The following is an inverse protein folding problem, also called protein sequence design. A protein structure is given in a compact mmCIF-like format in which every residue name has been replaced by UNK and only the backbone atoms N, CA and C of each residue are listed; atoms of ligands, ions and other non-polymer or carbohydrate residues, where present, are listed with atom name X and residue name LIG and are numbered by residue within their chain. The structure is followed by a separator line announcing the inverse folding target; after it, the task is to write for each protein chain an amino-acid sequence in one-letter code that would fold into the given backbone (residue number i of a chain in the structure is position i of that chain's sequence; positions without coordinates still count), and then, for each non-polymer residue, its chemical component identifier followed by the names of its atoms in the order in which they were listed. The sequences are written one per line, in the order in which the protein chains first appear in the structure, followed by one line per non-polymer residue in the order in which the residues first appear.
data_IF_369914637296
#
_entry.id   IF_369914637296
#
_cell.length_a   1.000
_cell.length_b   1.000
_cell.length_c   1.000
_cell.angle_alpha   90.00
_cell.angle_beta   90.00
_cell.angle_gamma   90.00
#
_symmetry.space_group_name_H-M   'P 1'
#
loop_
_entity.id
_entity.type
_entity.pdbx_description
1 polymer ?
#
# COMPACT_ATOMS: atom_id res chain seq x y z
N UNK A 1 -21.82 15.72 -18.55
CA UNK A 1 -21.71 15.67 -20.14
C UNK A 1 -23.35 14.64 -20.03
N UNK A 2 -24.20 15.06 -20.89
CA UNK A 2 -25.37 14.31 -21.04
C UNK A 2 -25.21 13.44 -22.59
N UNK A 3 -24.85 12.10 -21.95
CA UNK A 3 -24.88 11.29 -22.93
C UNK A 3 -26.12 10.64 -23.58
N UNK A 4 -25.84 11.49 -24.86
CA UNK A 4 -26.97 11.22 -26.26
C UNK A 4 -27.11 9.61 -26.37
N UNK A 5 -28.25 9.53 -26.19
CA UNK A 5 -28.24 7.56 -26.26
C UNK A 5 -28.14 7.71 -27.57
N UNK A 6 -27.07 7.05 -28.69
CA UNK A 6 -27.13 7.14 -29.66
C UNK A 6 -27.82 6.15 -29.91
N UNK A 7 -28.49 5.36 -29.78
CA UNK A 7 -29.44 4.28 -29.90
C UNK A 7 -30.80 4.54 -30.18
N UNK A 8 -31.36 5.16 -29.40
CA UNK A 8 -32.56 5.94 -28.81
C UNK A 8 -32.62 6.97 -30.79
N UNK A 9 -31.85 7.59 -30.65
CA UNK A 9 -31.31 8.65 -32.34
C UNK A 9 -31.37 7.70 -33.44
N UNK A 10 -31.03 6.72 -33.41
CA UNK A 10 -30.54 5.56 -34.97
C UNK A 10 -32.35 5.14 -34.64
N UNK A 11 -33.00 4.24 -33.71
CA UNK A 11 -34.31 4.01 -33.93
C UNK A 11 -35.33 4.47 -34.31
N UNK A 12 -35.22 5.96 -33.99
CA UNK A 12 -36.25 7.20 -34.06
C UNK A 12 -36.32 7.38 -35.31
N UNK A 13 -34.92 7.56 -35.95
CA UNK A 13 -34.61 8.16 -37.39
C UNK A 13 -34.92 6.91 -38.27
N UNK A 14 -34.66 5.77 -37.78
CA UNK A 14 -35.43 4.06 -39.14
C UNK A 14 -37.40 4.24 -38.55
N UNK A 15 -37.43 4.84 -37.60
CA UNK A 15 -38.79 4.76 -37.46
C UNK A 15 -40.01 5.71 -37.94
N UNK A 16 -38.70 6.91 -38.39
CA UNK A 16 -39.29 8.08 -39.02
C UNK A 16 -39.20 8.28 -40.89
N UNK A 17 -38.50 7.51 -41.30
CA UNK A 17 -37.64 7.04 -42.72
C UNK A 17 -39.29 5.68 -43.38
N UNK A 18 -39.43 4.92 -42.28
CA UNK A 18 -40.72 3.94 -42.65
C UNK A 18 -41.78 4.65 -42.34
N UNK A 19 -42.08 5.63 -41.37
CA UNK A 19 -43.65 6.54 -41.51
C UNK A 19 -43.54 7.22 -42.82
N UNK A 20 -42.90 7.50 -43.32
CA UNK A 20 -42.84 8.53 -44.59
C UNK A 20 -42.79 7.79 -46.07
N UNK A 21 -42.23 6.65 -45.98
CA UNK A 21 -42.75 5.16 -46.99
C UNK A 21 -44.01 4.40 -47.00
N UNK A 22 -44.22 4.91 -46.20
CA UNK A 22 -45.83 4.22 -45.85
C UNK A 22 -46.51 4.93 -46.39
N UNK A 23 -46.61 6.57 -46.27
CA UNK A 23 -47.44 7.37 -46.38
C UNK A 23 -47.83 7.67 -47.88
N UNK A 24 -46.84 7.34 -49.05
CA UNK A 24 -46.95 7.20 -50.43
C UNK A 24 -47.63 6.25 -51.00
N UNK A 25 -48.02 5.11 -50.05
CA UNK A 25 -48.65 4.20 -50.31
C UNK A 25 -50.14 3.92 -49.87
N UNK A 26 -50.62 5.19 -49.36
CA UNK A 26 -51.66 4.83 -48.59
C UNK A 26 -53.54 4.63 -50.13
N UNK A 27 -54.34 3.99 -49.50
CA UNK A 27 -55.29 3.64 -50.67
C UNK A 27 -56.19 5.37 -50.52
N UNK A 28 -57.27 5.60 -51.59
CA UNK A 28 -58.08 6.70 -51.38
C UNK A 28 -59.12 6.19 -50.62
N UNK A 29 -59.57 6.73 -50.19
CA UNK A 29 -60.72 6.78 -48.71
C UNK A 29 -62.24 6.52 -49.60
N UNK A 30 -62.50 5.64 -49.47
CA UNK A 30 -63.84 5.10 -50.03
C UNK A 30 -64.70 5.72 -48.94
N UNK A 31 -65.35 6.58 -49.69
CA UNK A 31 -66.37 7.40 -48.75
C UNK A 31 -67.56 6.37 -49.75
N UNK A 32 -68.64 6.10 -49.02
CA UNK A 32 -69.86 5.27 -49.36
C UNK A 32 -69.91 3.69 -49.62
N UNK A 33 -69.94 3.15 -48.12
CA UNK A 33 -71.00 2.11 -48.27
C UNK A 33 -71.64 1.34 -46.52
N UNK A 34 -72.30 2.15 -46.60
CA UNK A 34 -73.44 1.95 -45.58
C UNK A 34 -74.35 0.55 -46.35
N UNK A 35 -74.74 0.27 -45.34
CA UNK A 35 -75.46 -0.72 -45.26
C UNK A 35 -74.98 -2.61 -45.97
N UNK A 36 -75.18 -3.26 -44.94
CA UNK A 36 -75.87 -4.48 -44.88
C UNK A 36 -75.94 -5.40 -43.81
N UNK A 37 -76.47 -5.38 -42.42
CA UNK A 37 -75.83 -6.07 -41.68
C UNK A 37 -77.43 -7.30 -41.74
N UNK A 38 -76.68 -8.77 -41.76
CA UNK A 38 -77.77 -9.63 -41.10
C UNK A 38 -77.10 -11.08 -42.02
N UNK A 39 -76.42 -12.10 -41.31
CA UNK A 39 -77.22 -12.50 -39.74
C UNK A 39 -78.44 -13.38 -40.10
N UNK A 40 -78.01 -14.98 -40.70
CA UNK A 40 -78.57 -16.32 -40.06
C UNK A 40 -77.94 -17.65 -40.63
N UNK A 41 -77.54 -18.16 -39.92
CA UNK A 41 -77.88 -19.79 -40.54
C UNK A 41 -77.31 -20.91 -41.47
N UNK A 42 -76.35 -21.52 -40.99
CA UNK A 42 -76.32 -22.89 -41.12
C UNK A 42 -77.40 -23.69 -41.14
N UNK A 43 -77.71 -24.24 -42.14
CA UNK A 43 -79.37 -25.14 -41.82
C UNK A 43 -79.21 -26.06 -43.13
N UNK A 44 -78.91 -27.69 -42.61
CA UNK A 44 -79.27 -28.59 -43.72
C UNK A 44 -80.41 -28.71 -45.06
N UNK A 45 -79.88 -29.37 -46.02
CA UNK A 45 -80.84 -29.85 -46.87
C UNK A 45 -80.28 -30.60 -47.66
N UNK A 46 -80.04 -32.11 -47.17
CA UNK A 46 -79.82 -32.59 -48.08
C UNK A 46 -81.05 -33.35 -49.04
N UNK A 47 -81.05 -33.54 -50.37
CA UNK A 47 -82.31 -34.69 -51.48
C UNK A 47 -83.93 -34.25 -51.07
N UNK A 48 -84.29 -33.98 -52.08
CA UNK A 48 -85.18 -34.04 -52.91
C UNK A 48 -84.89 -33.22 -54.40
N UNK A 49 -84.82 -33.24 -55.62
CA UNK A 49 -85.55 -34.47 -56.80
C UNK A 49 -84.75 -34.50 -57.64
N UNK A 50 -84.41 -36.01 -57.99
CA UNK A 50 -84.01 -36.33 -59.17
C UNK A 50 -84.53 -35.71 -60.50
N UNK A 51 -84.13 -35.12 -61.42
CA UNK A 51 -84.62 -35.53 -62.91
C UNK A 51 -83.37 -35.15 -64.00
N UNK A 52 -82.84 -35.42 -64.59
CA UNK A 52 -81.75 -35.70 -65.54
C UNK A 52 -82.04 -33.30 -66.13
N UNK A 53 -81.35 -32.75 -65.56
CA UNK A 53 -80.00 -31.69 -66.36
C UNK A 53 -79.02 -32.19 -66.37
N UNK A 54 -78.87 -33.18 -67.65
CA UNK A 54 -77.72 -33.28 -68.20
C UNK A 54 -76.56 -32.58 -67.86
N UNK A 55 -75.62 -32.79 -67.38
CA UNK A 55 -74.12 -32.08 -67.13
C UNK A 55 -73.84 -31.60 -68.42
N UNK A 56 -73.67 -32.18 -69.53
CA UNK A 56 -73.87 -31.85 -70.69
C UNK A 56 -75.19 -30.75 -71.39
N UNK A 57 -76.55 -30.91 -70.70
CA UNK A 57 -77.24 -30.10 -71.17
C UNK A 57 -77.51 -29.15 -70.57
N UNK A 58 -77.25 -29.18 -69.25
CA UNK A 58 -76.53 -27.39 -68.36
C UNK A 58 -74.81 -27.11 -69.54
N UNK A 59 -74.42 -27.42 -69.55
CA UNK A 59 -73.49 -27.37 -70.47
C UNK A 59 -73.50 -26.71 -71.69
N UNK A 60 -74.55 -27.26 -72.65
CA UNK A 60 -74.85 -27.24 -73.68
C UNK A 60 -76.09 -25.49 -73.62
N UNK A 61 -76.81 -25.45 -72.48
CA UNK A 61 -77.48 -24.22 -72.16
C UNK A 61 -76.91 -22.98 -71.43
N UNK A 62 -75.53 -23.27 -70.53
CA UNK A 62 -74.51 -22.51 -70.80
C UNK A 62 -73.23 -22.09 -72.07
N UNK A 63 -73.29 -23.06 -73.15
CA UNK A 63 -72.59 -22.51 -74.07
C UNK A 63 -73.48 -21.84 -74.80
N UNK A 64 -74.82 -22.40 -75.21
CA UNK A 64 -76.12 -22.04 -76.26
C UNK A 64 -76.18 -20.65 -75.96
N UNK A 65 -75.97 -19.96 -73.94
CA UNK A 65 -75.99 -18.50 -73.30
C UNK A 65 -74.44 -18.27 -73.97
N UNK A 66 -73.86 -18.34 -74.12
CA UNK A 66 -72.22 -18.06 -74.65
C UNK A 66 -72.26 -17.79 -75.58
N UNK A 67 -72.71 -18.47 -76.70
CA UNK A 67 -73.16 -18.16 -77.94
C UNK A 67 -74.26 -17.05 -78.36
N UNK A 68 -75.47 -17.14 -78.10
CA UNK A 68 -75.97 -16.40 -77.74
C UNK A 68 -75.57 -14.85 -77.49
N UNK A 69 -75.20 -15.01 -76.27
CA UNK A 69 -74.01 -13.71 -76.05
C UNK A 69 -73.25 -13.27 -76.52
N UNK A 70 -72.47 -14.54 -77.70
CA UNK A 70 -71.40 -13.80 -78.74
C UNK A 70 -72.04 -13.20 -79.75
N UNK A 71 -73.14 -13.96 -80.40
CA UNK A 71 -73.97 -13.03 -81.50
C UNK A 71 -74.78 -12.06 -81.24
N UNK A 72 -75.44 -12.03 -80.02
CA UNK A 72 -75.97 -10.62 -79.12
C UNK A 72 -74.59 -9.27 -79.26
N UNK A 73 -73.41 -9.86 -78.92
CA UNK A 73 -72.27 -8.98 -78.97
C UNK A 73 -71.88 -8.34 -80.33
N UNK A 74 -72.34 -9.43 -81.00
CA UNK A 74 -71.80 -9.73 -82.68
C UNK A 74 -73.06 -8.32 -83.73
N UNK A 75 -74.02 -8.17 -83.11
CA UNK A 75 -75.40 -7.76 -84.03
C UNK A 75 -75.68 -6.63 -83.34
N UNK A 76 -74.93 -6.23 -82.30
CA UNK A 76 -75.01 -4.66 -81.83
C UNK A 76 -76.36 -4.45 -80.84
N UNK A 77 -76.86 -5.50 -80.69
CA UNK A 77 -78.40 -5.15 -79.98
C UNK A 77 -77.90 -5.56 -78.27
N UNK A 78 -77.23 -4.87 -77.78
CA UNK A 78 -77.84 -5.23 -75.82
C UNK A 78 -76.95 -3.93 -75.32
N UNK A 79 -77.07 -2.46 -75.24
CA UNK A 79 -76.41 -1.67 -74.17
C UNK A 79 -75.67 -2.31 -72.96
N UNK A 80 -74.58 -2.13 -72.86
CA UNK A 80 -73.95 -3.07 -71.76
C UNK A 80 -75.23 -2.67 -70.62
N UNK A 81 -75.28 -4.17 -70.23
CA UNK A 81 -75.92 -4.51 -69.10
C UNK A 81 -75.35 -3.26 -67.93
N UNK A 82 -76.16 -2.42 -67.52
CA UNK A 82 -74.99 -1.92 -66.46
C UNK A 82 -74.33 -2.15 -65.51
N UNK A 83 -75.13 -2.78 -64.85
CA UNK A 83 -74.95 -3.93 -63.47
C UNK A 83 -73.81 -5.11 -64.11
N UNK A 84 -73.62 -5.25 -65.14
CA UNK A 84 -72.39 -6.34 -65.51
C UNK A 84 -71.12 -5.68 -65.96
N UNK A 85 -71.24 -4.37 -66.65
CA UNK A 85 -70.05 -3.55 -66.58
C UNK A 85 -69.59 -2.70 -65.57
N UNK A 86 -70.28 -2.72 -64.39
CA UNK A 86 -70.12 -2.32 -63.07
C UNK A 86 -69.59 -3.42 -62.40
N UNK A 87 -70.61 -4.47 -61.98
CA UNK A 87 -69.48 -5.65 -62.06
C UNK A 87 -68.11 -6.29 -62.35
N UNK A 88 -67.87 -6.11 -63.27
CA UNK A 88 -66.21 -5.98 -64.11
C UNK A 88 -65.36 -5.00 -63.71
N UNK A 89 -66.17 -3.90 -63.27
CA UNK A 89 -65.26 -2.77 -63.14
C UNK A 89 -64.83 -3.05 -61.73
N UNK A 90 -65.54 -3.64 -60.81
CA UNK A 90 -65.64 -4.11 -59.44
C UNK A 90 -64.36 -5.05 -58.91
N UNK A 91 -64.61 -5.77 -59.72
CA UNK A 91 -63.55 -7.04 -59.99
C UNK A 91 -62.27 -6.61 -60.28
N UNK A 92 -62.34 -5.86 -61.49
CA UNK A 92 -61.14 -5.55 -61.70
C UNK A 92 -60.16 -4.53 -60.87
N UNK A 93 -61.19 -3.91 -60.13
CA UNK A 93 -60.36 -2.71 -58.43
C UNK A 93 -60.21 -3.72 -57.48
N UNK A 94 -60.96 -5.19 -57.34
CA UNK A 94 -60.36 -6.07 -56.09
C UNK A 94 -59.44 -6.56 -56.49
N UNK A 95 -59.13 -6.57 -58.10
CA UNK A 95 -57.94 -7.72 -58.13
C UNK A 95 -56.60 -6.53 -58.62
N UNK A 96 -56.90 -5.73 -58.55
CA UNK A 96 -55.67 -4.36 -58.17
C UNK A 96 -55.30 -3.98 -56.83
N UNK A 97 -56.23 -4.11 -55.75
CA UNK A 97 -56.11 -3.66 -54.58
C UNK A 97 -55.44 -5.09 -54.06
N UNK A 98 -55.89 -6.50 -54.51
CA UNK A 98 -55.13 -7.52 -53.92
C UNK A 98 -53.58 -7.61 -54.64
N UNK A 99 -53.43 -7.69 -55.63
CA UNK A 99 -52.10 -7.59 -56.59
C UNK A 99 -51.35 -6.21 -55.00
N UNK A 100 -51.72 -5.28 -54.74
CA UNK A 100 -51.13 -4.48 -54.24
C UNK A 100 -51.16 -4.62 -52.99
N UNK A 101 -51.68 -5.28 -52.36
CA UNK A 101 -51.76 -6.03 -50.71
C UNK A 101 -50.86 -6.99 -51.06
N UNK A 102 -50.44 -7.59 -52.09
CA UNK A 102 -49.85 -8.84 -51.87
C UNK A 102 -48.18 -8.27 -52.06
N UNK A 103 -48.61 -7.28 -52.91
CA UNK A 103 -47.37 -6.37 -53.09
C UNK A 103 -46.54 -5.62 -51.56
N UNK A 104 -47.48 -5.03 -50.59
CA UNK A 104 -47.43 -4.59 -49.61
C UNK A 104 -46.98 -5.71 -48.63
N UNK A 105 -47.31 -7.05 -48.48
CA UNK A 105 -47.04 -8.28 -47.42
C UNK A 105 -45.31 -8.42 -47.99
N UNK A 106 -44.59 -8.10 -49.31
CA UNK A 106 -43.94 -8.84 -50.21
C UNK A 106 -42.85 -7.62 -49.15
N UNK A 107 -43.39 -6.63 -49.13
CA UNK A 107 -42.67 -5.70 -48.52
C UNK A 107 -42.11 -5.73 -47.34
N UNK A 108 -43.37 -5.46 -46.93
CA UNK A 108 -43.12 -5.73 -44.80
C UNK A 108 -42.80 -7.27 -44.80
N UNK A 109 -42.65 -8.33 -45.10
CA UNK A 109 -41.78 -9.15 -44.89
C UNK A 109 -40.16 -8.82 -44.98
N UNK A 110 -40.05 -8.11 -46.46
CA UNK A 110 -38.69 -8.21 -46.88
C UNK A 110 -37.91 -6.92 -45.79
N UNK A 111 -38.67 -5.97 -45.56
CA UNK A 111 -38.30 -4.84 -44.04
C UNK A 111 -38.37 -5.40 -43.04
N UNK A 112 -39.15 -6.68 -42.35
CA UNK A 112 -38.87 -7.59 -41.18
C UNK A 112 -37.44 -8.35 -41.44
N UNK A 113 -37.70 -8.99 -42.34
CA UNK A 113 -36.29 -9.46 -42.44
C UNK A 113 -34.75 -8.96 -42.55
N UNK A 114 -34.71 -7.81 -43.29
CA UNK A 114 -33.84 -6.62 -43.13
C UNK A 114 -33.70 -5.88 -42.05
N UNK A 115 -34.62 -5.77 -41.10
CA UNK A 115 -34.53 -5.44 -39.39
C UNK A 115 -33.86 -6.00 -38.91
N UNK A 116 -34.30 -7.86 -38.81
CA UNK A 116 -33.84 -8.66 -38.00
C UNK A 116 -32.89 -9.12 -38.48
N UNK A 117 -31.52 -8.77 -40.19
CA UNK A 117 -30.56 -8.86 -40.25
C UNK A 117 -29.92 -7.85 -39.27
N UNK A 118 -30.59 -6.63 -39.35
CA UNK A 118 -29.57 -5.28 -38.54
C UNK A 118 -29.64 -5.91 -37.02
N UNK A 119 -30.76 -6.18 -36.36
CA UNK A 119 -30.36 -5.94 -34.96
C UNK A 119 -29.43 -7.17 -34.51
N UNK A 120 -29.44 -8.34 -35.10
CA UNK A 120 -29.00 -9.34 -35.01
C UNK A 120 -27.01 -8.66 -34.73
N UNK A 121 -26.75 -7.84 -35.99
CA UNK A 121 -25.94 -7.57 -36.42
C UNK A 121 -25.32 -6.49 -35.29
N UNK A 122 -25.83 -5.68 -35.11
CA UNK A 122 -26.06 -4.66 -34.18
C UNK A 122 -25.64 -5.23 -32.72
N UNK A 123 -26.70 -6.26 -32.55
CA UNK A 123 -26.48 -6.86 -31.37
C UNK A 123 -25.21 -7.49 -30.98
N UNK A 124 -24.72 -8.31 -31.72
CA UNK A 124 -23.49 -9.25 -32.16
C UNK A 124 -21.73 -8.12 -31.77
N UNK A 125 -22.13 -6.58 -32.63
CA UNK A 125 -21.10 -5.97 -32.73
C UNK A 125 -21.16 -5.44 -30.72
N UNK A 126 -22.68 -5.06 -30.54
CA UNK A 126 -22.80 -4.32 -29.45
C UNK A 126 -22.00 -5.24 -28.44
N UNK A 127 -22.12 -6.69 -28.17
CA UNK A 127 -21.32 -8.04 -27.26
C UNK A 127 -19.82 -8.02 -27.53
N UNK A 128 -19.30 -7.73 -28.97
CA UNK A 128 -18.25 -7.75 -29.38
C UNK A 128 -17.41 -6.67 -28.82
N UNK A 129 -17.81 -5.42 -28.56
CA UNK A 129 -17.90 -4.04 -28.10
C UNK A 129 -17.33 -4.78 -26.83
N UNK A 130 -18.50 -5.03 -26.38
CA UNK A 130 -18.15 -5.17 -24.25
C UNK A 130 -17.23 -6.43 -23.97
N UNK A 131 -17.03 -7.10 -24.62
CA UNK A 131 -15.96 -7.90 -24.37
C UNK A 131 -14.43 -7.39 -24.44
N UNK A 132 -14.73 -6.37 -26.16
CA UNK A 132 -13.22 -5.50 -25.59
C UNK A 132 -13.39 -4.78 -24.67
N UNK A 133 -14.04 -4.32 -23.89
CA UNK A 133 -13.88 -2.99 -23.62
C UNK A 133 -13.59 -4.04 -22.05
N UNK A 134 -14.22 -5.06 -21.50
CA UNK A 134 -13.77 -5.60 -20.42
C UNK A 134 -11.92 -6.14 -20.34
N UNK A 135 -12.13 -6.88 -21.62
CA UNK A 135 -10.53 -6.71 -22.20
C UNK A 135 -9.70 -5.73 -21.81
N UNK A 136 -9.80 -4.65 -22.55
CA UNK A 136 -8.82 -3.34 -22.35
C UNK A 136 -9.00 -2.79 -20.70
N UNK A 137 -10.05 -3.31 -19.99
CA UNK A 137 -9.97 -3.42 -18.57
C UNK A 137 -9.18 -4.04 -18.08
N UNK A 138 -9.38 -5.48 -18.47
CA UNK A 138 -8.19 -6.20 -17.91
C UNK A 138 -6.42 -5.82 -18.25
N UNK A 139 -6.26 -5.71 -19.32
CA UNK A 139 -4.91 -5.11 -19.98
C UNK A 139 -4.74 -4.22 -19.05
N UNK A 140 -5.50 -3.44 -18.94
CA UNK A 140 -4.92 -1.85 -18.22
C UNK A 140 -4.35 -2.12 -17.01
N UNK A 141 -5.57 -3.29 -15.83
CA UNK A 141 -5.23 -3.49 -14.52
C UNK A 141 -3.85 -4.43 -14.78
N UNK A 142 -3.75 -4.96 -15.65
CA UNK A 142 -2.10 -6.27 -15.45
C UNK A 142 -1.26 -4.62 -15.27
N UNK A 143 -1.60 -4.06 -16.55
CA UNK A 143 -0.31 -3.53 -16.79
C UNK A 143 0.02 -2.32 -15.57
N UNK A 144 -0.97 -1.76 -14.94
CA UNK A 144 -0.49 -1.29 -13.24
C UNK A 144 -0.21 -1.97 -12.20
N UNK A 145 -0.96 -3.58 -12.55
CA UNK A 145 0.24 -4.34 -11.41
C UNK A 145 1.52 -4.35 -11.48
N UNK A 146 1.78 -4.79 -12.95
CA UNK A 146 3.16 -4.69 -13.27
C UNK A 146 4.17 -3.81 -12.68
N UNK A 147 3.41 -2.51 -13.24
CA UNK A 147 3.96 -1.34 -13.00
C UNK A 147 4.51 -1.01 -11.10
N UNK A 148 3.43 -1.46 -10.67
CA UNK A 148 3.45 -1.70 -9.07
C UNK A 148 4.10 -2.33 -8.69
N UNK A 149 4.74 -3.49 -9.13
CA UNK A 149 5.59 -4.33 -9.05
C UNK A 149 6.73 -3.93 -8.90
N UNK A 150 7.21 -3.84 -10.16
CA UNK A 150 8.19 -2.74 -10.99
C UNK A 150 9.04 -2.16 -10.18
N UNK A 151 8.12 -1.12 -9.65
CA UNK A 151 8.82 -0.19 -8.66
C UNK A 151 10.13 -0.99 -7.52
N UNK A 152 9.38 -1.49 -6.69
CA UNK A 152 10.67 -2.59 -6.01
C UNK A 152 11.82 -3.40 -6.35
N UNK A 153 11.70 -2.86 -8.23
CA UNK A 153 13.00 -3.40 -8.66
C UNK A 153 13.34 -2.28 -8.95
N UNK A 154 13.46 -0.85 -9.09
CA UNK A 154 13.93 0.23 -9.61
C UNK A 154 14.16 1.03 -8.18
N UNK A 155 13.85 1.24 -6.86
CA UNK A 155 14.16 1.97 -5.79
C UNK A 155 15.73 1.64 -5.76
N UNK A 156 16.43 0.31 -5.99
CA UNK A 156 17.50 -0.04 -5.79
C UNK A 156 18.69 1.33 -6.01
N UNK A 157 18.71 1.59 -7.53
CA UNK A 157 20.01 2.37 -7.95
C UNK A 157 19.87 3.81 -7.29
N UNK A 158 18.71 4.12 -6.57
CA UNK A 158 18.51 5.35 -6.59
C UNK A 158 18.42 5.53 -5.20
N UNK A 159 18.25 4.67 -4.25
CA UNK A 159 18.32 4.57 -2.86
C UNK A 159 20.30 4.08 -2.44
N UNK A 160 20.64 2.98 -3.31
CA UNK A 160 22.31 3.11 -3.24
C UNK A 160 23.33 4.58 -3.48
N UNK A 161 22.65 4.97 -4.79
CA UNK A 161 23.58 6.08 -5.08
C UNK A 161 23.56 7.64 -3.69
N UNK A 162 21.94 7.49 -3.53
CA UNK A 162 22.17 8.41 -2.17
C UNK A 162 22.92 8.22 -1.09
N UNK A 163 22.86 6.66 -0.53
CA UNK A 163 23.60 6.40 0.04
C UNK A 163 24.95 6.59 0.04
N UNK A 164 25.37 6.32 -1.29
CA UNK A 164 27.12 6.71 -1.25
C UNK A 164 27.65 7.84 -1.61
N UNK A 165 26.07 8.52 -2.03
CA UNK A 165 27.24 10.06 -1.94
C UNK A 165 27.03 10.93 -0.53
N UNK A 166 26.63 10.24 0.53
CA UNK A 166 26.46 10.64 2.08
C UNK A 166 26.22 11.84 2.61
N UNK A 167 26.07 13.08 1.54
CA UNK A 167 25.30 14.30 1.68
C UNK A 167 24.10 15.01 2.62
N UNK A 168 23.83 13.98 3.51
CA UNK A 168 22.36 14.39 3.72
C UNK A 168 22.38 13.76 5.86
N UNK A 169 21.56 14.95 6.49
CA UNK A 169 21.72 14.57 7.54
C UNK A 169 20.81 13.06 8.08
N UNK A 170 21.29 12.33 8.43
CA UNK A 170 21.02 11.02 9.17
C UNK A 170 19.73 10.92 10.14
N UNK A 171 19.35 12.43 10.79
CA UNK A 171 17.87 13.05 11.40
C UNK A 171 16.91 13.70 10.49
N UNK A 172 17.30 13.88 9.01
CA UNK A 172 16.60 14.21 7.93
C UNK A 172 15.19 13.29 7.28
N UNK A 173 14.77 13.89 6.68
CA UNK A 173 13.47 13.17 5.86
C UNK A 173 13.44 12.51 4.71
N UNK A 174 14.68 12.69 4.34
CA UNK A 174 15.33 11.91 2.93
C UNK A 174 15.66 10.94 3.74
N UNK A 175 16.54 10.54 4.55
CA UNK A 175 16.92 9.11 5.14
C UNK A 175 15.84 8.62 5.81
N UNK A 176 15.30 9.05 6.46
CA UNK A 176 14.45 8.12 7.15
C UNK A 176 13.10 7.55 6.10
N UNK A 177 12.79 8.29 5.00
CA UNK A 177 12.59 7.77 3.73
C UNK A 177 13.26 6.80 3.30
N UNK A 178 14.25 6.97 2.72
CA UNK A 178 15.50 5.82 2.34
C UNK A 178 15.47 4.59 3.09
N UNK A 179 15.00 4.45 4.31
CA UNK A 179 15.41 3.44 5.96
C UNK A 179 13.74 2.92 5.14
N UNK A 180 12.74 3.62 5.51
CA UNK A 180 11.17 2.85 5.34
C UNK A 180 11.05 2.54 3.79
N UNK A 181 11.62 2.59 2.45
CA UNK A 181 11.73 2.48 1.36
C UNK A 181 12.30 0.96 1.07
N UNK A 182 13.74 1.12 2.45
CA UNK A 182 14.22 -0.51 1.60
C UNK A 182 13.31 -1.51 2.99
N UNK A 183 13.17 -1.32 3.93
CA UNK A 183 12.18 -1.60 4.68
C UNK A 183 10.88 -2.59 3.92
N UNK A 184 10.05 -1.76 3.36
CA UNK A 184 9.12 -1.50 2.65
C UNK A 184 9.13 -3.19 0.90
N UNK A 185 10.23 -2.07 0.75
CA UNK A 185 10.99 -2.94 -0.74
C UNK A 185 11.43 -4.87 0.04
N UNK A 186 12.07 -5.13 0.84
CA UNK A 186 12.56 -6.06 1.64
C UNK A 186 11.51 -6.88 2.18
N UNK A 187 10.59 -6.00 2.38
CA UNK A 187 8.83 -6.84 2.50
C UNK A 187 8.59 -7.46 1.74
N UNK A 188 7.65 -6.66 0.95
CA UNK A 188 7.62 -7.31 -0.55
C UNK A 188 8.12 -8.55 -1.28
N UNK A 189 9.59 -7.95 -1.02
CA UNK A 189 10.44 -9.37 -2.05
C UNK A 189 10.26 -10.25 -0.87
N UNK A 190 10.64 -10.44 0.56
CA UNK A 190 10.42 -11.63 1.47
C UNK A 190 8.87 -12.24 1.41
N UNK A 191 7.90 -11.53 1.16
CA UNK A 191 6.63 -12.13 0.47
C UNK A 191 6.71 -12.76 -0.42
N UNK A 192 7.66 -12.44 -1.89
CA UNK A 192 7.10 -12.52 -2.73
C UNK A 192 8.74 -13.32 -3.22
N UNK A 193 9.31 -14.78 -2.36
CA UNK A 193 10.37 -14.77 -3.00
C UNK A 193 10.53 -16.08 -4.00
N UNK A 194 9.35 -16.09 -4.42
CA UNK A 194 8.86 -17.32 -5.88
C UNK A 194 9.63 -16.33 -6.60
N UNK A 195 9.27 -15.17 -7.04
CA UNK A 195 9.68 -14.48 -8.53
C UNK A 195 11.01 -14.45 -8.92
N UNK A 196 11.74 -14.69 -10.24
CA UNK A 196 12.89 -14.96 -10.66
C UNK A 196 14.03 -14.00 -9.93
N UNK A 197 14.15 -13.26 -10.35
CA UNK A 197 14.89 -11.75 -9.51
C UNK A 197 14.86 -11.50 -7.76
N UNK A 198 13.87 -12.38 -6.71
CA UNK A 198 13.48 -11.26 -5.75
C UNK A 198 14.90 -11.77 -5.04
N UNK A 199 14.98 -12.84 -4.93
CA UNK A 199 16.11 -13.24 -3.72
C UNK A 199 17.89 -12.28 -3.86
N UNK A 200 18.11 -12.37 -5.84
CA UNK A 200 19.13 -11.08 -5.76
C UNK A 200 18.86 -9.28 -5.24
N UNK A 201 17.25 -9.23 -5.50
CA UNK A 201 17.13 -8.05 -5.36
C UNK A 201 17.32 -7.79 -3.33
N UNK A 202 16.81 -8.90 -3.17
CA UNK A 202 16.58 -8.73 -1.21
C UNK A 202 18.21 -9.00 -1.09
N UNK A 203 19.02 -9.78 -1.28
CA UNK A 203 20.70 -9.40 -1.26
C UNK A 203 21.13 -7.94 -1.58
N UNK A 204 20.81 -6.97 -2.95
CA UNK A 204 21.42 -6.11 -2.95
C UNK A 204 20.43 -4.78 -1.59
N UNK A 205 19.52 -4.81 -1.67
CA UNK A 205 18.66 -4.28 -0.20
C UNK A 205 19.41 -4.34 0.71
N UNK A 206 19.50 -5.89 1.55
CA UNK A 206 20.33 -6.25 2.60
C UNK A 206 21.88 -4.99 2.48
N UNK A 207 22.71 -5.09 1.05
CA UNK A 207 23.77 -4.54 1.58
C UNK A 207 23.51 -2.88 1.25
N UNK A 208 21.99 -2.50 0.96
CA UNK A 208 21.71 -0.99 1.16
C UNK A 208 21.83 -0.97 2.40
N UNK A 209 20.96 -1.58 3.30
CA UNK A 209 20.64 -1.60 4.63
C UNK A 209 22.09 -1.52 5.05
N UNK A 210 22.79 -2.09 5.26
CA UNK A 210 24.22 -2.59 5.44
C UNK A 210 25.13 -1.16 5.75
N UNK A 211 25.08 -0.53 4.12
CA UNK A 211 25.32 0.85 4.20
C UNK A 211 25.36 1.86 4.49
N UNK A 212 23.48 1.90 4.97
CA UNK A 212 22.81 2.90 6.24
C UNK A 212 23.11 2.59 7.32
N UNK A 213 23.33 1.51 8.05
CA UNK A 213 23.94 1.19 9.30
C UNK A 213 25.92 2.04 9.09
N UNK A 214 25.94 1.39 8.71
CA UNK A 214 27.38 2.07 8.39
C UNK A 214 27.49 3.94 8.13
N UNK A 215 26.55 4.41 7.70
CA UNK A 215 26.65 5.99 7.53
C UNK A 215 25.95 6.70 8.84
N UNK A 216 24.99 5.91 9.64
CA UNK A 216 24.67 5.91 10.94
C UNK A 216 25.30 6.03 12.18
N UNK A 217 26.08 4.97 11.96
CA UNK A 217 27.32 4.23 12.76
C UNK A 217 28.35 5.43 12.62
N UNK A 218 28.65 5.88 11.63
CA UNK A 218 30.05 7.29 11.34
C UNK A 218 29.46 8.50 11.81
N UNK A 219 28.20 8.37 11.50
CA UNK A 219 27.38 9.99 11.75
C UNK A 219 27.74 9.98 13.92
N UNK A 220 26.80 9.03 14.60
CA UNK A 220 27.14 8.58 15.91
C UNK A 220 28.37 9.13 16.06
N UNK A 221 29.14 8.12 15.68
CA UNK A 221 30.59 8.52 15.87
C UNK A 221 31.45 9.81 16.07
N UNK A 222 31.09 10.47 14.97
CA UNK A 222 31.12 11.85 14.57
C UNK A 222 30.21 12.72 15.59
N UNK A 223 29.39 12.75 15.79
CA UNK A 223 28.81 13.77 17.15
C UNK A 223 29.36 13.38 18.58
N UNK A 224 29.54 11.70 18.83
CA UNK A 224 30.81 11.42 20.33
C UNK A 224 31.55 12.38 20.04
N UNK A 225 32.62 11.92 19.21
CA UNK A 225 34.25 12.46 19.23
C UNK A 225 34.18 14.35 18.95
N UNK A 226 33.32 14.63 18.58
CA UNK A 226 32.98 16.23 18.20
C UNK A 226 32.44 16.73 19.60
N UNK A 227 31.77 15.89 20.32
CA UNK A 227 31.56 15.74 22.07
C UNK A 227 32.80 16.20 23.13
N UNK A 228 33.77 14.76 23.02
CA UNK A 228 34.76 14.72 23.38
C UNK A 228 35.88 15.71 22.88
N UNK A 229 36.23 16.40 21.54
CA UNK A 229 36.38 17.37 21.32
C UNK A 229 36.61 18.56 22.06
N UNK A 230 35.15 19.16 22.10
CA UNK A 230 34.47 20.02 22.65
C UNK A 230 34.83 20.41 24.41
N UNK A 231 34.75 19.31 24.45
CA UNK A 231 35.21 19.60 26.14
C UNK A 231 36.36 19.02 26.27
N UNK A 232 37.27 18.71 25.71
CA UNK A 232 38.59 18.93 25.80
C UNK A 232 39.29 20.15 25.48
N UNK A 233 38.76 21.12 24.20
CA UNK A 233 39.17 21.83 24.19
C UNK A 233 38.51 23.44 24.65
N UNK A 234 37.83 23.06 25.41
CA UNK A 234 37.37 24.04 26.67
C UNK A 234 38.17 23.87 28.33
N UNK A 235 38.23 22.36 28.36
CA UNK A 235 39.23 21.72 29.52
C UNK A 235 40.45 22.61 29.56
N UNK A 236 41.32 22.52 27.98
CA UNK A 236 42.25 23.32 27.80
C UNK A 236 42.28 24.63 28.03
N UNK A 237 41.16 25.36 27.56
CA UNK A 237 41.28 26.71 27.65
C UNK A 237 41.37 27.41 29.56
N UNK A 238 40.22 26.58 29.84
CA UNK A 238 40.29 26.69 31.45
C UNK A 238 41.68 26.74 32.19
N UNK A 239 42.36 25.01 31.47
CA UNK A 239 43.71 24.96 32.19
C UNK A 239 44.61 26.16 32.08
N UNK A 240 44.23 27.12 30.98
CA UNK A 240 45.42 28.43 30.59
C UNK A 240 45.10 29.36 31.59
N UNK A 241 43.32 29.52 31.58
CA UNK A 241 42.75 30.45 32.50
C UNK A 241 42.88 30.57 34.13
N UNK A 242 43.04 29.24 34.60
CA UNK A 242 42.89 28.30 35.76
C UNK A 242 43.83 29.01 37.01
N UNK A 243 44.94 29.85 36.53
CA UNK A 243 45.86 30.41 37.06
C UNK A 243 45.51 31.97 38.32
N UNK A 244 44.48 31.97 37.57
CA UNK A 244 43.61 33.27 38.00
C UNK A 244 42.27 33.55 38.94
N UNK A 245 41.66 32.01 38.89
CA UNK A 245 39.88 32.03 39.32
C UNK A 245 39.52 30.41 40.10
N UNK A 246 38.89 30.75 41.42
CA UNK A 246 38.81 29.68 41.94
C UNK A 246 37.41 29.44 40.81
N UNK A 247 37.24 28.22 39.91
CA UNK A 247 36.08 27.63 39.45
C UNK A 247 35.18 27.09 40.19
N UNK A 248 34.05 26.76 40.33
CA UNK A 248 33.27 26.08 41.50
C UNK A 248 33.08 24.57 40.63
N UNK A 249 33.06 23.29 41.24
CA UNK A 249 32.23 22.01 40.98
C UNK A 249 31.59 21.82 39.64
N UNK A 250 30.50 23.00 39.80
CA UNK A 250 29.67 22.87 38.95
C UNK A 250 29.52 23.34 37.68
N UNK A 251 30.77 24.32 37.21
CA UNK A 251 30.83 24.54 35.60
C UNK A 251 31.51 23.34 35.33
N UNK A 252 32.38 22.30 36.17
CA UNK A 252 33.07 21.42 35.57
C UNK A 252 32.37 20.48 35.12
N UNK A 253 31.24 20.15 35.86
CA UNK A 253 30.12 19.08 35.97
C UNK A 253 29.32 19.23 34.96
N UNK A 254 29.09 20.70 34.63
CA UNK A 254 28.18 21.43 33.27
C UNK A 254 28.97 21.56 32.15
N UNK A 255 30.37 21.35 31.81
CA UNK A 255 31.18 21.24 31.07
C UNK A 255 31.13 19.74 30.61
N UNK A 256 31.42 18.63 31.34
CA UNK A 256 31.90 17.30 30.95
C UNK A 256 30.20 16.68 30.90
N UNK A 257 29.05 16.99 30.92
CA UNK A 257 27.77 16.47 30.86
C UNK A 257 27.08 17.33 30.03
N UNK A 258 26.49 18.68 30.32
CA UNK A 258 26.20 19.47 29.51
C UNK A 258 26.22 19.49 27.92
N UNK A 259 27.76 19.04 27.21
CA UNK A 259 27.97 19.00 25.91
C UNK A 259 27.49 18.03 25.20
N UNK A 260 27.62 17.06 26.28
CA UNK A 260 26.67 15.54 25.48
C UNK A 260 25.61 15.48 25.46
N UNK A 261 24.83 15.99 26.32
CA UNK A 261 23.70 16.17 26.88
C UNK A 261 22.67 16.64 25.64
N UNK A 262 23.31 18.02 25.35
CA UNK A 262 23.22 18.59 24.12
C UNK A 262 22.86 17.90 22.80
N UNK A 263 23.72 16.78 22.43
CA UNK A 263 23.76 15.86 21.35
C UNK A 263 23.23 14.69 21.46
N UNK A 264 22.87 13.95 22.54
CA UNK A 264 22.03 13.27 22.62
C UNK A 264 20.81 12.83 22.38
N UNK A 265 20.10 14.19 21.97
CA UNK A 265 18.59 13.97 21.45
C UNK A 265 18.95 13.67 19.95
N UNK A 266 19.61 14.18 18.81
CA UNK A 266 20.09 13.97 17.84
C UNK A 266 20.59 12.39 17.77
N UNK A 267 21.26 12.00 18.11
CA UNK A 267 21.71 10.48 18.44
C UNK A 267 20.88 9.73 18.53
N UNK A 268 20.25 10.09 19.07
CA UNK A 268 18.63 8.74 19.76
C UNK A 268 18.09 9.04 18.80
N UNK A 269 17.53 10.56 18.30
CA UNK A 269 16.86 10.70 17.24
C UNK A 269 16.90 9.81 15.30
N UNK A 270 18.48 9.47 15.47
CA UNK A 270 19.13 9.16 14.50
C UNK A 270 18.72 7.36 14.74
N UNK A 271 18.98 6.94 15.99
CA UNK A 271 18.83 5.34 16.51
C UNK A 271 17.64 4.98 16.26
N UNK A 272 16.64 5.60 16.91
CA UNK A 272 15.06 5.41 16.55
C UNK A 272 14.47 5.67 15.32
N UNK A 273 14.82 6.37 14.14
CA UNK A 273 14.66 6.32 13.21
C UNK A 273 15.20 4.75 12.46
N UNK A 274 15.88 4.11 12.50
CA UNK A 274 16.46 2.82 11.96
C UNK A 274 15.54 1.60 12.93
N UNK A 275 15.79 1.80 14.27
CA UNK A 275 14.80 1.11 15.07
C UNK A 275 13.05 0.78 14.90
N UNK A 276 12.77 1.76 14.43
CA UNK A 276 11.18 1.72 13.91
C UNK A 276 11.18 0.37 12.61
N UNK A 277 11.87 0.23 11.88
CA UNK A 277 12.16 -0.57 10.88
C UNK A 277 12.62 -2.09 11.27
N UNK A 278 13.85 -1.85 11.84
CA UNK A 278 15.32 -2.94 12.15
C UNK A 278 15.29 -2.92 13.28
N UNK A 279 14.48 -2.91 14.22
CA UNK A 279 15.08 -3.75 15.48
C UNK A 279 15.65 -4.86 15.99
N UNK A 280 14.31 -5.88 15.00
CA UNK A 280 14.46 -7.80 15.33
C UNK A 280 16.00 -7.99 14.37
N UNK A 281 16.61 -6.81 13.46
CA UNK A 281 17.83 -7.23 12.17
C UNK A 281 18.96 -7.23 13.05
N UNK A 282 19.83 -8.47 13.04
CA UNK A 282 21.17 -8.54 13.70
C UNK A 282 22.22 -7.52 13.36
N UNK A 283 22.04 -7.14 12.09
CA UNK A 283 23.20 -5.68 11.60
C UNK A 283 22.72 -4.55 12.65
N UNK A 284 21.17 -3.88 12.88
CA UNK A 284 20.88 -3.06 13.75
C UNK A 284 21.41 -3.17 14.94
N UNK A 285 21.26 -4.42 15.39
CA UNK A 285 21.70 -4.93 16.68
C UNK A 285 23.22 -4.71 17.08
N UNK A 286 24.06 -4.88 16.47
CA UNK A 286 25.18 -4.84 15.72
C UNK A 286 25.88 -3.49 16.12
N UNK A 287 25.34 -2.70 15.29
CA UNK A 287 25.22 -1.43 14.83
C UNK A 287 25.27 -0.34 16.07
N UNK A 288 24.10 -0.93 17.22
CA UNK A 288 23.40 -0.53 18.19
C UNK A 288 24.90 -0.36 19.08
N UNK A 289 25.37 -1.91 19.44
CA UNK A 289 26.44 -2.54 20.05
C UNK A 289 27.59 -1.17 19.86
N UNK A 290 27.95 -1.26 18.83
CA UNK A 290 29.23 -0.44 18.27
C UNK A 290 29.00 0.67 18.97
N UNK A 291 28.08 0.99 18.68
CA UNK A 291 28.58 2.87 18.95
C UNK A 291 27.86 2.97 20.27
N UNK A 292 27.25 2.21 21.35
CA UNK A 292 27.63 2.19 22.52
C UNK A 292 29.06 1.52 23.20
N UNK A 293 29.29 0.87 22.58
CA UNK A 293 30.91 0.52 23.03
C UNK A 293 31.94 1.94 22.56
N UNK A 294 31.57 2.29 21.72
CA UNK A 294 32.07 3.94 21.35
C UNK A 294 31.89 5.10 22.21
N UNK A 295 30.93 4.91 22.82
CA UNK A 295 30.03 5.93 23.85
C UNK A 295 31.22 5.69 25.18
N UNK A 296 30.86 4.22 25.52
CA UNK A 296 31.81 3.58 27.01
C UNK A 296 33.13 4.02 26.56
N UNK A 297 33.66 3.59 25.89
CA UNK A 297 35.33 4.01 25.50
C UNK A 297 35.89 6.02 25.52
N UNK A 298 34.62 6.45 24.93
CA UNK A 298 35.04 7.72 25.06
C UNK A 298 34.67 8.33 26.25
N UNK A 299 33.80 8.09 27.15
CA UNK A 299 33.73 8.46 28.75
C UNK A 299 34.41 8.28 29.21
N UNK A 300 34.94 6.83 29.18
CA UNK A 300 36.08 6.00 30.05
C UNK A 300 37.40 6.94 29.88
N UNK A 301 37.46 7.79 29.08
CA UNK A 301 38.93 8.20 28.70
C UNK A 301 38.94 9.58 29.44
N UNK A 302 37.81 9.90 29.31
CA UNK A 302 37.54 11.82 29.84
C UNK A 302 37.45 11.49 31.37
N UNK A 303 36.66 10.12 31.82
CA UNK A 303 36.49 10.18 33.27
C UNK A 303 37.24 9.49 33.96
N UNK A 304 38.70 8.74 33.74
CA UNK A 304 39.53 8.05 34.44
C UNK A 304 40.35 9.21 34.89
N UNK A 305 40.78 9.94 34.12
CA UNK A 305 42.08 10.96 34.49
C UNK A 305 41.30 11.74 35.88
N UNK A 306 39.83 12.02 35.55
CA UNK A 306 38.98 12.99 36.76
C UNK A 306 38.90 12.09 37.97
N UNK A 307 38.35 10.77 37.69
CA UNK A 307 38.62 10.02 38.92
C UNK A 307 39.91 10.11 39.63
N UNK A 308 41.04 9.48 38.86
CA UNK A 308 42.13 9.22 39.31
C UNK A 308 43.17 10.75 40.30
N UNK A 309 42.39 11.56 39.46
CA UNK A 309 42.74 13.01 40.43
C UNK A 309 41.44 12.88 41.84
N UNK A 310 40.54 13.25 41.86
CA UNK A 310 39.76 13.30 42.76
C UNK A 310 40.03 12.33 44.06
N UNK A 311 40.36 11.21 43.44
CA UNK A 311 40.38 10.04 44.43
C UNK A 311 41.74 10.23 45.30
N UNK A 312 43.10 10.63 44.44
CA UNK A 312 44.25 10.87 44.93
C UNK A 312 44.05 12.07 46.07
N UNK A 313 43.01 13.32 45.66
CA UNK A 313 43.39 14.75 46.65
C UNK A 313 42.13 14.08 48.03
N UNK A 314 41.51 13.15 47.95
CA UNK A 314 40.36 11.97 48.86
C UNK A 314 41.70 11.98 49.79
N UNK A 315 42.73 10.89 48.96
CA UNK A 315 43.51 10.21 49.56
C UNK A 315 44.72 11.32 50.67
N UNK A 316 44.92 12.47 49.82
CA UNK A 316 46.06 13.58 50.83
C UNK A 316 45.11 14.29 52.06
N UNK A 317 43.41 14.55 51.68
CA UNK A 317 42.74 15.15 52.67
C UNK A 317 42.84 13.83 53.93
N UNK A 318 42.23 12.73 53.42
CA UNK A 318 42.27 11.72 54.33
C UNK A 318 43.42 10.99 54.40
N UNK A 319 44.59 11.72 54.72
CA UNK A 319 45.97 10.34 55.24
C UNK A 319 45.86 9.85 56.15
N UNK A 320 44.66 10.01 57.25
CA UNK A 320 44.82 9.75 58.70
C UNK A 320 43.59 8.54 58.86
N UNK A 321 43.29 8.58 57.90
CA UNK A 321 41.96 7.58 58.10
C UNK A 321 41.22 7.19 56.32
N UNK A 322 42.11 5.87 56.37
CA UNK A 322 41.40 5.01 55.32
C UNK A 322 39.89 4.53 55.27
N UNK A 323 38.56 4.49 56.47
CA UNK A 323 37.83 4.43 56.33
C UNK A 323 37.18 5.88 55.98
N UNK A 324 37.60 6.74 56.06
CA UNK A 324 36.94 7.99 55.92
C UNK A 324 36.89 8.36 54.38
N UNK A 325 38.48 7.64 53.81
CA UNK A 325 38.33 7.65 52.16
C UNK A 325 37.31 6.75 51.64
N UNK A 326 37.55 5.65 51.54
CA UNK A 326 36.72 4.50 51.41
C UNK A 326 34.94 4.89 51.30
N UNK A 327 34.57 5.82 52.53
CA UNK A 327 33.61 6.59 52.85
C UNK A 327 33.24 7.55 51.67
N UNK A 328 34.11 8.24 51.51
CA UNK A 328 34.04 9.10 50.43
C UNK A 328 33.94 8.94 48.87
N UNK A 329 34.94 8.31 49.04
CA UNK A 329 35.61 7.09 47.51
C UNK A 329 34.42 7.04 47.16
N UNK A 330 33.82 5.61 47.74
CA UNK A 330 32.45 5.25 47.19
C UNK A 330 31.19 6.26 47.44
N UNK A 331 31.44 6.95 48.07
CA UNK A 331 30.12 8.07 47.60
C UNK A 331 30.72 8.82 46.71
N UNK A 332 31.43 9.33 46.23
CA UNK A 332 31.69 9.76 44.97
C UNK A 332 31.40 9.17 43.77
N UNK A 333 32.34 7.80 44.44
CA UNK A 333 31.72 6.66 42.54
C UNK A 333 30.50 6.91 42.38
N UNK A 334 29.95 6.25 43.50
CA UNK A 334 28.09 6.11 43.82
C UNK A 334 27.56 7.04 42.81
N UNK A 335 27.80 8.47 43.30
CA UNK A 335 27.21 9.64 42.46
C UNK A 335 27.47 9.57 40.71
N UNK A 336 28.77 9.41 40.55
CA UNK A 336 29.59 9.66 39.09
C UNK A 336 28.56 8.51 38.66
N UNK A 337 28.46 7.17 38.76
CA UNK A 337 27.88 6.26 38.32
C UNK A 337 26.50 6.41 37.97
N UNK A 338 25.56 7.20 39.07
CA UNK A 338 24.05 7.40 38.69
C UNK A 338 24.16 8.22 37.60
N UNK A 339 25.16 9.45 37.44
CA UNK A 339 25.37 10.48 36.63
C UNK A 339 25.74 10.13 34.92
N UNK A 340 26.31 9.06 34.92
CA UNK A 340 26.52 8.55 34.08
C UNK A 340 25.59 7.77 33.43
N UNK A 341 24.92 6.68 34.73
CA UNK A 341 23.50 6.24 33.69
C UNK A 341 22.48 7.26 33.25
N UNK A 342 21.93 8.55 33.96
CA UNK A 342 21.14 9.43 33.25
C UNK A 342 21.91 10.08 32.15
N UNK A 343 22.83 10.22 31.71
CA UNK A 343 23.99 11.12 30.56
C UNK A 343 22.94 9.75 29.49
N UNK A 344 23.71 8.38 29.49
CA UNK A 344 23.47 7.41 29.26
C UNK A 344 22.06 7.25 28.58
N UNK A 345 21.11 7.03 29.07
CA UNK A 345 19.60 6.97 29.26
C UNK A 345 19.19 8.10 28.11
N UNK A 346 19.50 9.10 27.97
CA UNK A 346 19.64 10.21 26.97
C UNK A 346 20.01 9.60 25.44
N UNK A 347 20.94 8.99 25.68
CA UNK A 347 21.55 8.18 24.18
C UNK A 347 20.92 7.10 23.77
N UNK A 348 20.60 5.75 24.51
CA UNK A 348 20.01 4.85 24.33
C UNK A 348 19.28 4.75 25.09
N UNK A 349 18.22 3.98 24.04
CA UNK A 349 16.71 3.18 24.83
C UNK A 349 17.87 2.08 25.82
N UNK A 350 17.14 1.90 27.12
CA UNK A 350 17.52 0.84 28.25
C UNK A 350 15.99 0.07 28.26
N UNK A 351 16.82 -1.30 27.61
CA UNK A 351 14.80 -1.74 27.28
C UNK A 351 14.24 -2.00 28.65
N UNK A 352 12.87 -1.23 28.57
CA UNK A 352 12.12 -0.84 29.74
C UNK A 352 11.66 -2.64 29.80
N UNK A 353 11.73 -3.30 30.76
CA UNK A 353 11.45 -4.21 31.08
C UNK A 353 10.36 -3.82 31.92
N UNK A 354 8.83 -3.34 31.39
CA UNK A 354 7.90 -3.45 31.91
C UNK A 354 7.85 -5.07 32.82
N UNK A 355 7.89 -5.47 33.44
CA UNK A 355 7.56 -5.64 34.79
C UNK A 355 7.58 -5.38 35.87
N UNK A 356 6.05 -5.11 36.71
CA UNK A 356 5.55 -4.92 38.21
C UNK A 356 6.56 -5.75 38.75
N UNK A 357 6.99 -4.81 40.08
CA UNK A 357 7.04 -5.66 40.93
C UNK A 357 8.58 -6.20 42.10
N UNK A 358 8.92 -5.06 43.08
CA UNK A 358 9.87 -5.72 44.14
C UNK A 358 11.40 -4.80 43.74
N UNK A 359 11.47 -3.58 44.08
CA UNK A 359 12.85 -3.50 44.68
C UNK A 359 12.90 -4.18 45.88
N UNK A 360 14.02 -5.32 45.93
CA UNK A 360 14.70 -5.95 47.00
C UNK A 360 15.90 -5.93 46.29
N UNK A 361 16.41 -5.00 47.60
CA UNK A 361 18.50 -5.24 47.24
C UNK A 361 18.68 -6.52 47.81
N UNK A 362 19.14 -7.46 46.75
CA UNK A 362 20.20 -8.21 47.40
C UNK A 362 20.99 -8.48 46.18
N UNK A 363 21.96 -7.80 46.11
CA UNK A 363 23.46 -8.48 45.42
C UNK A 363 23.64 -10.41 45.66
N UNK A 364 23.82 -10.52 44.38
CA UNK A 364 24.33 -12.15 44.81
C UNK A 364 25.73 -12.10 44.82
N UNK A 365 26.11 -12.55 45.80
CA UNK A 365 27.78 -12.97 46.10
C UNK A 365 28.15 -13.53 44.98
N UNK A 366 29.35 -13.90 44.02
CA UNK A 366 29.31 -15.04 42.91
C UNK A 366 30.35 -15.36 43.80
N UNK A 367 29.98 -16.72 43.94
CA UNK A 367 30.75 -18.10 44.58
C UNK A 367 30.82 -18.96 43.07
N UNK A 368 31.56 -18.08 42.46
CA UNK A 368 32.59 -19.14 41.53
C UNK A 368 33.04 -18.21 40.04
N UNK A 369 34.93 -18.00 40.34
CA UNK A 369 34.98 -17.12 39.64
C UNK A 369 35.69 -17.68 38.23
N UNK A 370 35.01 -18.96 37.59
CA UNK A 370 34.72 -19.50 36.52
C UNK A 370 33.89 -20.11 35.67
N UNK A 371 32.28 -19.59 35.85
CA UNK A 371 31.66 -20.40 34.90
C UNK A 371 30.48 -18.80 35.05
N UNK A 372 30.89 -18.38 33.62
CA UNK A 372 29.78 -17.98 32.53
C UNK A 372 30.06 -17.37 31.17
N UNK A 373 30.18 -18.96 30.61
CA UNK A 373 30.63 -18.44 29.29
C UNK A 373 29.58 -18.98 28.81
N UNK A 374 28.55 -18.75 28.09
CA UNK A 374 27.02 -18.87 27.62
C UNK A 374 25.69 -18.95 28.18
N UNK A 375 25.07 -18.00 28.12
CA UNK A 375 23.89 -17.37 28.09
C UNK A 375 23.64 -16.39 27.44
N UNK A 376 22.58 -16.49 26.15
CA UNK A 376 22.34 -15.13 25.55
C UNK A 376 21.50 -14.72 26.62
N UNK A 377 20.94 -13.39 26.06
CA UNK A 377 19.94 -12.32 26.35
C UNK A 377 20.31 -11.40 27.88
N UNK A 378 20.91 -10.53 27.37
CA UNK A 378 20.95 -9.25 28.03
C UNK A 378 21.41 -8.24 27.38
N UNK A 379 21.82 -7.51 25.98
CA UNK A 379 22.65 -6.55 25.36
C UNK A 379 22.57 -5.16 25.90
N UNK A 380 22.07 -4.70 26.60
CA UNK A 380 21.94 -3.62 27.41
C UNK A 380 22.16 -3.71 28.85
N UNK A 381 22.39 -4.30 29.55
CA UNK A 381 22.51 -4.79 30.92
C UNK A 381 24.31 -4.71 31.30
N UNK A 382 24.78 -5.73 30.33
CA UNK A 382 26.38 -6.04 30.84
C UNK A 382 27.31 -4.92 30.15
N UNK A 383 26.88 -4.16 29.08
CA UNK A 383 28.06 -3.40 28.91
C UNK A 383 27.64 -2.28 29.49
N UNK A 384 26.81 -1.72 30.21
CA UNK A 384 27.07 -0.24 31.20
C UNK A 384 27.76 -0.74 32.46
N UNK A 385 27.42 -2.35 32.85
CA UNK A 385 27.98 -2.64 34.22
C UNK A 385 29.50 -3.47 34.04
N UNK A 386 30.01 -3.64 32.75
CA UNK A 386 31.19 -3.27 31.99
C UNK A 386 32.22 -2.48 32.46
N UNK A 387 31.36 -1.12 31.83
CA UNK A 387 32.17 -0.27 32.35
C UNK A 387 32.02 0.41 33.80
N UNK A 388 30.96 0.22 34.78
CA UNK A 388 30.98 1.11 35.55
C UNK A 388 32.30 0.27 36.55
N UNK A 389 32.33 -1.02 36.31
CA UNK A 389 33.18 -1.88 37.14
C UNK A 389 34.53 -1.29 36.49
N UNK A 390 34.75 -0.86 35.21
CA UNK A 390 36.37 -0.21 35.08
C UNK A 390 36.20 1.10 35.50
N UNK A 391 34.96 1.95 35.87
CA UNK A 391 35.55 2.95 36.60
C UNK A 391 35.33 2.38 38.40
N UNK A 392 35.25 2.03 38.89
CA UNK A 392 35.42 1.21 40.19
C UNK A 392 36.96 0.53 40.45
N UNK A 393 37.06 -0.12 39.15
CA UNK A 393 38.38 -0.78 39.82
C UNK A 393 39.45 0.56 40.05
N UNK A 394 39.27 1.91 39.41
CA UNK A 394 40.27 3.06 39.56
C UNK A 394 40.65 3.57 41.26
N UNK A 395 38.75 3.00 42.14
CA UNK A 395 39.31 3.26 43.39
C UNK A 395 39.63 1.93 44.05
N UNK A 396 39.27 0.58 43.66
CA UNK A 396 39.98 -0.43 43.97
C UNK A 396 41.46 -0.60 43.71
N UNK A 397 42.03 0.05 42.93
CA UNK A 397 43.70 0.06 42.59
C UNK A 397 44.27 0.81 43.85
N UNK A 398 43.66 1.77 44.16
CA UNK A 398 44.11 2.94 45.14
C UNK A 398 43.96 1.88 46.65
N UNK A 399 42.65 1.69 46.78
CA UNK A 399 42.30 1.09 48.32
C UNK A 399 43.26 -0.25 48.18
N UNK A 400 43.00 -1.12 47.79
CA UNK A 400 44.26 -2.63 47.50
C UNK A 400 45.18 -2.20 48.09
N UNK A 401 46.39 -1.54 47.56
CA UNK A 401 47.52 -1.11 48.96
C UNK A 401 47.28 -1.10 50.46
N UNK A 402 46.27 -0.10 50.74
CA UNK A 402 46.09 0.06 52.18
C UNK A 402 45.48 -0.89 52.71
N UNK A 403 44.46 -1.87 51.91
CA UNK A 403 44.10 -3.09 52.61
C UNK A 403 45.00 -3.97 52.91
N UNK A 404 46.15 -4.55 51.95
CA UNK A 404 46.94 -5.28 52.18
C UNK A 404 47.75 -5.06 53.73
N UNK A 405 48.39 -3.74 53.26
CA UNK A 405 49.48 -3.48 54.08
C UNK A 405 48.76 -2.80 55.12
N UNK A 406 47.64 -2.97 55.99
CA UNK A 406 46.66 -2.53 57.36
C UNK A 406 47.31 -3.82 58.19
N UNK A 407 48.07 -3.10 59.35
CA UNK A 407 48.03 -4.00 60.46
C UNK A 407 46.71 -4.21 61.73
N UNK A 408 46.22 -3.16 61.20
CA UNK A 408 44.54 -2.98 62.24
C UNK A 408 43.90 -3.89 61.69
N UNK A 409 42.93 -4.94 62.77
CA UNK A 409 42.31 -5.34 62.49
C UNK A 409 40.95 -4.92 62.22
N UNK A 410 40.53 -3.89 63.41
CA UNK A 410 39.46 -3.55 63.48
C UNK A 410 39.31 -2.32 62.40
N UNK A 411 40.35 -1.63 61.91
CA UNK A 411 40.17 -1.02 60.57
C UNK A 411 39.60 -2.09 59.53
N UNK A 412 40.26 -3.05 59.41
CA UNK A 412 39.75 -3.67 58.02
C UNK A 412 38.69 -4.40 58.40
N UNK A 413 37.70 -4.75 59.58
CA UNK A 413 36.57 -5.08 59.98
C UNK A 413 35.52 -3.32 59.48
N UNK A 414 35.55 -2.34 59.73
CA UNK A 414 35.17 -1.29 59.25
C UNK A 414 35.29 -1.18 57.80
N UNK A 415 36.25 -1.38 57.24
CA UNK A 415 36.20 -1.23 55.48
C UNK A 415 35.36 -2.82 54.91
N UNK A 416 35.15 -3.27 55.74
CA UNK A 416 34.41 -4.53 54.81
C UNK A 416 33.31 -4.27 55.16
N UNK A 417 32.60 -3.39 56.49
CA UNK A 417 31.15 -2.61 56.74
C UNK A 417 30.99 -1.47 56.06
N UNK A 418 32.07 -0.89 55.20
CA UNK A 418 31.69 0.03 54.05
C UNK A 418 31.31 -0.26 52.71
N UNK A 419 31.86 -1.59 52.22
CA UNK A 419 32.04 -1.97 51.09
C UNK A 419 30.54 -2.67 50.62
N UNK A 420 29.94 -3.49 51.82
CA UNK A 420 28.76 -4.31 52.22
C UNK A 420 27.86 -2.84 51.46
#
# INVERSE_FOLDING_TARGET
MSVVDPFGSMHKKTIELLITKVADYGLPSSANSADLQSGEELGDFEKVLDSNLNADLLYSYLSDLYIAEKENISSGIIEENAEIGLLHICKKSINLVKERYDKCIELVNELRSNYEIVTERTSSLHNACDRMMAHQTQIAAGAEQIRANLYYYTQYESIMKKLSTGKFSITGQVFTQILSTIDECLRFLNNHIHYKDSRIYITKYEQCLSKAMTVIRMGVMADLEASHNAVKDRYMKLDVESRQSDYSDDDTFALLYGVFAARANSIRSALNVAEQHFRDITEFQLMTADCQQAYFKIRYQMLEPVIKNTIEELRRTHESSSCALTRNGCAFLLRLCDDEFRLYKQFFTVGDDDDSGSRSTTVPIPSNLHASISAPFNLGTTSFDDFIESLCRVLYDILRPIVIHNPHLETLTELCTILK
#
